data_IF_458748889996
#
_entry.id   IF_458748889996
#
_cell.length_a   1.000
_cell.length_b   1.000
_cell.length_c   1.000
_cell.angle_alpha   90.00
_cell.angle_beta   90.00
_cell.angle_gamma   90.00
#
_symmetry.space_group_name_H-M   'P 1'
#
loop_
_entity.id
_entity.type
_entity.pdbx_description
1 polymer ?
#
# COMPACT_ATOMS: atom_id res chain seq x y z
N UNK A 1 14.80 -15.46 13.66
CA UNK A 1 14.95 -14.38 12.86
C UNK A 1 15.80 -12.73 13.81
N UNK A 2 16.82 -12.26 13.33
CA UNK A 2 16.94 -11.09 13.21
C UNK A 2 15.94 -9.98 12.88
N UNK A 3 15.76 -8.91 13.81
CA UNK A 3 15.04 -8.16 13.55
C UNK A 3 14.70 -7.26 11.94
N UNK A 4 15.90 -7.63 11.33
CA UNK A 4 16.55 -7.35 10.08
C UNK A 4 15.79 -8.39 8.87
N UNK A 5 16.30 -9.72 9.20
CA UNK A 5 15.64 -10.67 8.53
C UNK A 5 14.32 -11.00 8.48
N UNK A 6 13.45 -10.02 9.63
CA UNK A 6 12.11 -10.20 9.61
C UNK A 6 11.60 -8.84 8.68
N UNK A 7 12.10 -7.79 8.93
CA UNK A 7 11.94 -6.99 8.12
C UNK A 7 12.24 -6.64 6.55
N UNK A 8 13.15 -7.71 5.66
CA UNK A 8 13.27 -8.45 4.56
C UNK A 8 12.54 -9.02 4.25
N UNK A 9 11.81 -10.04 4.89
CA UNK A 9 10.72 -11.22 5.11
C UNK A 9 9.30 -9.95 4.48
N UNK A 10 9.09 -9.22 5.80
CA UNK A 10 7.83 -8.51 5.58
C UNK A 10 7.87 -7.78 4.11
N UNK A 11 8.82 -6.82 4.05
CA UNK A 11 8.99 -6.17 2.49
C UNK A 11 8.93 -7.45 1.55
N UNK A 12 9.28 -8.33 1.39
CA UNK A 12 9.37 -9.55 0.26
C UNK A 12 7.86 -10.09 0.44
N UNK A 13 6.96 -10.09 1.97
CA UNK A 13 5.88 -10.94 0.78
C UNK A 13 5.08 -9.98 0.68
N UNK A 14 5.64 -8.56 1.11
CA UNK A 14 4.59 -7.11 0.46
C UNK A 14 4.72 -7.25 -0.57
N UNK A 15 5.98 -6.98 -1.44
CA UNK A 15 5.92 -7.06 -3.17
C UNK A 15 5.69 -8.15 -3.68
N UNK A 16 5.45 -9.37 -3.18
CA UNK A 16 4.76 -10.75 -3.72
C UNK A 16 3.15 -10.07 -3.61
N UNK A 17 2.48 -9.55 -2.69
CA UNK A 17 1.30 -9.13 -2.43
C UNK A 17 0.92 -8.22 -3.68
N UNK A 18 1.68 -7.04 -3.64
CA UNK A 18 1.39 -6.09 -4.68
C UNK A 18 1.69 -6.74 -5.79
N UNK A 19 2.50 -7.60 -6.50
CA UNK A 19 2.14 -8.40 -7.94
C UNK A 19 1.08 -8.88 -7.98
N UNK A 20 0.49 -10.57 -6.92
CA UNK A 20 -0.76 -10.91 -6.73
C UNK A 20 -1.73 -10.40 -7.56
N UNK A 21 -1.88 -8.99 -6.87
CA UNK A 21 -2.94 -8.05 -7.00
C UNK A 21 -3.08 -7.57 -8.44
N UNK A 22 -2.16 -7.12 -8.71
CA UNK A 22 -1.85 -6.40 -10.01
C UNK A 22 -2.03 -7.34 -11.14
N UNK A 23 -1.73 -8.26 -10.70
CA UNK A 23 -2.05 -9.78 -11.66
C UNK A 23 -4.00 -10.12 -11.73
N UNK A 24 -4.21 -10.14 -10.33
CA UNK A 24 -5.91 -10.37 -10.28
C UNK A 24 -6.68 -9.03 -11.03
N UNK A 25 -6.19 -7.66 -10.90
CA UNK A 25 -7.00 -6.91 -11.34
C UNK A 25 -7.03 -6.75 -13.10
N UNK A 26 -5.85 -7.14 -13.51
CA UNK A 26 -5.64 -6.97 -14.64
C UNK A 26 -6.56 -7.98 -15.33
N UNK A 27 -6.52 -9.39 -14.65
CA UNK A 27 -7.49 -10.37 -15.20
C UNK A 27 -9.21 -10.29 -14.98
N UNK A 28 -9.26 -9.27 -14.53
CA UNK A 28 -10.72 -8.94 -13.85
C UNK A 28 -10.86 -8.02 -14.88
N UNK A 29 -10.02 -7.01 -15.74
CA UNK A 29 -10.26 -5.92 -16.24
C UNK A 29 -10.52 -6.59 -17.52
N UNK A 30 -9.32 -7.69 -18.07
CA UNK A 30 -9.71 -8.27 -19.18
C UNK A 30 -10.96 -9.45 -18.94
N UNK A 31 -11.54 -9.56 -18.34
CA UNK A 31 -13.47 -10.35 -18.61
C UNK A 31 -13.98 -9.12 -18.48
N UNK A 32 -13.85 -8.21 -17.88
CA UNK A 32 -15.12 -7.08 -18.16
C UNK A 32 -14.98 -6.84 -19.75
N UNK A 33 -13.92 -6.23 -20.48
CA UNK A 33 -13.76 -6.43 -22.04
C UNK A 33 -14.24 -7.57 -22.47
N UNK A 34 -14.36 -8.88 -22.44
CA UNK A 34 -15.01 -9.60 -22.80
C UNK A 34 -16.50 -9.87 -22.89
N UNK A 35 -17.21 -9.42 -21.79
CA UNK A 35 -18.65 -9.26 -21.57
C UNK A 35 -19.49 -8.25 -22.55
N UNK A 36 -20.51 -8.55 -23.29
CA UNK A 36 -21.16 -8.11 -24.23
C UNK A 36 -22.13 -7.30 -23.01
N UNK A 37 -21.85 -5.93 -22.85
CA UNK A 37 -22.48 -5.32 -21.77
C UNK A 37 -23.07 -3.91 -22.50
N UNK A 38 -24.05 -3.50 -21.92
CA UNK A 38 -23.70 -1.77 -22.56
C UNK A 38 -23.35 -1.21 -21.82
N UNK A 39 -22.16 -0.14 -22.73
CA UNK A 39 -21.43 1.04 -22.47
C UNK A 39 -21.62 1.28 -20.43
N UNK A 40 -22.55 1.53 -20.16
CA UNK A 40 -22.84 2.27 -18.89
C UNK A 40 -22.72 1.02 -17.99
N UNK A 41 -22.90 -0.17 -18.44
CA UNK A 41 -22.58 -1.22 -17.45
C UNK A 41 -20.88 -1.56 -17.05
N UNK A 42 -20.62 -1.29 -18.59
CA UNK A 42 -18.62 -1.69 -18.64
C UNK A 42 -18.27 -0.44 -17.63
N UNK A 43 -18.54 0.82 -17.95
CA UNK A 43 -18.23 1.66 -17.04
C UNK A 43 -17.98 2.09 -15.41
N UNK A 44 -18.88 1.59 -15.11
CA UNK A 44 -19.36 1.05 -13.96
C UNK A 44 -18.64 0.05 -13.08
N UNK A 45 -18.44 -0.99 -13.55
CA UNK A 45 -17.57 -2.31 -13.29
C UNK A 45 -16.50 -1.90 -13.26
N UNK A 46 -15.53 -1.00 -14.16
CA UNK A 46 -14.56 -0.70 -14.76
C UNK A 46 -13.97 -0.16 -12.98
N UNK A 47 -14.97 1.08 -12.90
CA UNK A 47 -14.88 2.13 -11.93
C UNK A 47 -14.76 1.69 -10.48
N UNK A 48 -15.62 0.19 -10.06
CA UNK A 48 -15.51 -0.19 -9.19
C UNK A 48 -14.39 -1.25 -9.12
N UNK A 49 -13.94 -1.58 -9.86
CA UNK A 49 -12.57 -2.14 -10.07
C UNK A 49 -11.48 -1.10 -9.79
N UNK A 50 -11.57 -0.51 -10.29
CA UNK A 50 -10.31 0.80 -10.46
C UNK A 50 -10.43 1.13 -8.85
N UNK A 51 -11.18 1.78 -8.34
CA UNK A 51 -11.73 2.03 -6.98
C UNK A 51 -11.11 0.76 -5.77
N UNK A 52 -10.91 -0.22 -6.08
CA UNK A 52 -10.60 -1.61 -5.41
C UNK A 52 -9.30 -1.70 -5.08
N UNK A 53 -8.97 -2.04 -6.44
CA UNK A 53 -7.13 -1.73 -6.82
C UNK A 53 -6.52 -0.53 -6.11
N UNK A 54 -6.96 0.71 -6.00
CA UNK A 54 -6.53 1.45 -5.11
C UNK A 54 -6.52 1.66 -3.91
N UNK A 55 -7.34 0.97 -3.30
CA UNK A 55 -7.64 0.84 -1.72
C UNK A 55 -6.70 -0.75 -1.64
N UNK A 56 -6.86 -1.24 -2.29
CA UNK A 56 -6.04 -2.78 -2.14
C UNK A 56 -4.51 -2.30 -2.27
N UNK A 57 -3.66 -1.45 -3.15
CA UNK A 57 -2.55 -1.83 -3.37
C UNK A 57 -2.19 -0.72 -2.47
N UNK A 58 -2.24 0.90 -2.57
CA UNK A 58 -1.77 2.14 -2.54
C UNK A 58 -1.33 1.95 -0.78
N UNK A 59 -1.66 1.35 0.34
CA UNK A 59 -1.38 0.98 1.54
C UNK A 59 -0.54 0.00 1.81
N UNK A 60 -0.04 -1.32 0.75
CA UNK A 60 1.33 -2.08 0.64
C UNK A 60 2.09 -1.16 0.22
N UNK A 61 1.83 -0.29 -0.95
CA UNK A 61 2.97 0.50 -1.37
C UNK A 61 3.66 1.73 -0.90
N UNK A 62 2.37 2.06 0.14
CA UNK A 62 2.63 3.11 1.34
C UNK A 62 3.74 2.90 2.98
N UNK A 63 3.49 1.72 2.54
CA UNK A 63 4.26 0.74 3.98
C UNK A 63 5.22 0.31 3.78
N UNK A 64 5.47 0.21 2.24
CA UNK A 64 7.13 0.38 1.73
C UNK A 64 8.22 1.33 1.64
N UNK A 65 7.49 2.41 1.48
CA UNK A 65 8.04 3.48 1.61
C UNK A 65 7.75 4.35 2.94
N UNK A 66 7.66 4.01 3.56
CA UNK A 66 7.37 4.51 5.27
C UNK A 66 8.47 4.39 5.96
N UNK A 67 9.29 5.71 6.25
CA UNK A 67 10.71 4.79 7.27
C UNK A 67 10.27 4.44 8.71
N UNK A 68 10.91 3.44 8.69
CA UNK A 68 10.74 2.45 9.39
C UNK A 68 11.40 3.05 10.81
N UNK A 69 10.46 3.51 11.59
CA UNK A 69 10.35 3.75 12.76
C UNK A 69 9.85 3.06 13.98
N UNK A 70 10.88 1.56 13.41
CA UNK A 70 11.56 0.83 15.08
C UNK A 70 12.26 1.45 15.76
N UNK A 71 10.96 2.44 16.91
CA UNK A 71 11.14 2.82 18.12
C UNK A 71 11.18 1.48 18.93
N UNK A 72 12.54 1.41 19.56
CA UNK A 72 13.16 0.42 20.82
C UNK A 72 11.57 0.55 21.99
N UNK A 73 10.96 -0.30 22.49
CA UNK A 73 10.20 0.13 23.50
C UNK A 73 11.40 1.16 24.76
N UNK A 74 11.09 1.88 24.78
CA UNK A 74 11.50 2.84 25.82
C UNK A 74 12.29 4.19 25.07
N UNK A 75 11.60 4.04 23.47
CA UNK A 75 13.09 5.64 23.38
C UNK A 75 11.96 6.87 23.58
N UNK A 76 12.06 7.69 24.26
CA UNK A 76 10.98 8.63 24.94
C UNK A 76 11.01 9.67 23.48
N UNK A 77 9.74 10.50 23.29
CA UNK A 77 10.07 11.68 21.87
C UNK A 77 10.92 12.36 22.48
N UNK A 78 12.15 13.16 21.27
CA UNK A 78 13.19 13.90 21.36
C UNK A 78 12.11 15.40 21.91
N UNK A 79 12.49 15.75 23.06
CA UNK A 79 11.89 17.18 23.57
C UNK A 79 11.99 18.24 22.65
N UNK A 80 10.68 18.47 21.94
CA UNK A 80 10.49 19.50 21.12
C UNK A 80 11.94 20.59 21.41
N UNK A 81 12.62 21.00 19.96
CA UNK A 81 13.32 22.21 20.91
C UNK A 81 12.69 23.33 21.34
N UNK A 82 13.47 23.53 22.42
CA UNK A 82 13.22 25.06 23.15
C UNK A 82 13.62 26.23 22.39
N UNK A 83 12.65 26.52 21.44
CA UNK A 83 13.31 28.23 21.10
C UNK A 83 13.48 29.12 22.45
N UNK A 84 14.79 29.23 22.10
CA UNK A 84 15.03 30.58 23.04
C UNK A 84 14.77 31.92 23.16
N UNK A 85 13.40 32.03 23.59
CA UNK A 85 13.10 33.37 23.38
C UNK A 85 14.33 34.58 24.13
N UNK A 86 14.78 35.08 23.38
CA UNK A 86 15.94 36.43 23.89
C UNK A 86 15.58 37.36 24.63
N UNK A 87 16.01 37.90 25.42
CA UNK A 87 16.07 39.24 26.24
C UNK A 87 15.65 40.26 25.44
#
# INVERSE_FOLDING_TARGET
>A
MSRDEQRAAMRQVREGLIEELEGLYHQAFDRIGRVELGEGAVARLTQLLLRSREAAITPLQEEIEAPLITRAPGESPPAAAAEPTGA
#
